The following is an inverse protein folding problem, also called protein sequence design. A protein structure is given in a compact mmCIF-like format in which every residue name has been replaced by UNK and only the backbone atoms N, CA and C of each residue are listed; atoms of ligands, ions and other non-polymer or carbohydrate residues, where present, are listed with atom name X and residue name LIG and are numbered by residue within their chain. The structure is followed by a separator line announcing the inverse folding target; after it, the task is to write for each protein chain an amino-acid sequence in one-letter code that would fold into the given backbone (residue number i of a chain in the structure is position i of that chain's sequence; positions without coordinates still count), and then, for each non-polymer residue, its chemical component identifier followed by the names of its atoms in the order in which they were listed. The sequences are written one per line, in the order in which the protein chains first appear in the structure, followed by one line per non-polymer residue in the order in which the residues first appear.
data_IF_366455891187
#
_entry.id   IF_366455891187
#
_cell.length_a   1.000
_cell.length_b   1.000
_cell.length_c   1.000
_cell.angle_alpha   90.00
_cell.angle_beta   90.00
_cell.angle_gamma   90.00
#
_symmetry.space_group_name_H-M   'P 1'
#
loop_
_entity.id
_entity.type
_entity.pdbx_description
1 polymer ?
#
# COMPACT_ATOMS: atom_id res chain seq x y z
N UNK A 1 7.63 -10.96 -1.27
CA UNK A 1 6.74 -9.47 -2.01
C UNK A 1 7.58 -8.74 -2.45
N UNK A 2 9.31 -8.90 -2.59
CA UNK A 2 9.93 -7.62 -2.68
C UNK A 2 10.17 -7.83 -4.68
N UNK A 3 9.45 -8.97 -5.25
CA UNK A 3 9.85 -9.04 -6.65
C UNK A 3 8.51 -8.37 -7.74
N UNK A 4 7.64 -7.40 -6.78
CA UNK A 4 7.17 -6.85 -7.82
C UNK A 4 7.35 -5.36 -7.17
N UNK A 5 8.15 -4.99 -6.47
CA UNK A 5 8.60 -3.12 -6.39
C UNK A 5 9.72 -3.40 -6.72
N UNK A 6 10.52 -4.69 -7.10
CA UNK A 6 12.10 -4.75 -7.55
C UNK A 6 12.22 -4.65 -9.24
N UNK A 7 12.61 -3.53 -9.89
CA UNK A 7 12.45 -2.78 -11.17
C UNK A 7 12.44 -4.08 -11.69
N UNK A 8 12.64 -4.22 -12.75
CA UNK A 8 12.61 -5.26 -13.92
C UNK A 8 14.17 -4.77 -13.92
N UNK A 9 15.23 -5.63 -14.69
CA UNK A 9 16.15 -5.37 -14.82
C UNK A 9 16.33 -4.67 -16.69
N UNK A 10 16.67 -3.12 -16.44
CA UNK A 10 16.60 -2.78 -18.10
C UNK A 10 14.83 -1.33 -18.20
N UNK A 11 14.59 -1.24 -16.88
CA UNK A 11 13.31 -0.51 -16.69
C UNK A 11 13.55 0.78 -16.24
N UNK A 12 14.44 1.86 -16.91
CA UNK A 12 15.21 3.12 -16.68
C UNK A 12 14.04 4.30 -17.15
N UNK A 13 13.12 3.86 -18.27
CA UNK A 13 12.41 4.97 -18.85
C UNK A 13 11.38 5.25 -18.30
N UNK A 14 11.06 6.91 -18.05
CA UNK A 14 10.15 7.17 -17.34
C UNK A 14 8.37 6.92 -18.47
N UNK A 15 7.73 6.30 -17.08
CA UNK A 15 6.39 5.89 -17.74
C UNK A 15 5.33 6.56 -16.91
N UNK A 16 4.35 7.38 -17.73
CA UNK A 16 3.15 7.66 -17.77
C UNK A 16 2.43 7.64 -16.04
N UNK A 17 1.96 8.30 -15.30
CA UNK A 17 0.73 8.08 -13.77
C UNK A 17 0.07 9.07 -14.04
N UNK A 18 -1.02 8.78 -12.75
CA UNK A 18 -1.85 10.05 -12.32
C UNK A 18 -2.09 9.59 -11.11
N UNK A 19 -2.70 10.55 -10.61
CA UNK A 19 -3.09 10.55 -9.12
C UNK A 19 -4.03 11.37 -8.71
N UNK A 20 -4.62 11.46 -7.56
CA UNK A 20 -5.67 12.36 -7.27
C UNK A 20 -4.81 14.19 -7.35
N UNK A 21 -3.26 14.15 -7.49
CA UNK A 21 -2.96 15.10 -6.81
C UNK A 21 -2.32 15.48 -8.52
N UNK A 22 -2.35 15.41 -9.79
CA UNK A 22 -2.33 15.35 -11.11
C UNK A 22 -1.44 14.46 -12.21
N UNK A 23 -0.97 14.32 -13.16
CA UNK A 23 -0.27 13.45 -14.08
C UNK A 23 0.82 13.82 -14.06
N UNK A 24 2.29 13.15 -13.95
CA UNK A 24 3.13 12.71 -13.61
C UNK A 24 3.57 11.60 -14.62
N UNK A 25 5.30 11.58 -14.52
CA UNK A 25 6.13 9.99 -15.10
C UNK A 25 6.79 9.68 -14.29
N UNK A 26 7.37 8.32 -13.98
CA UNK A 26 7.85 7.79 -12.86
C UNK A 26 9.42 6.90 -13.62
N UNK A 27 10.14 6.55 -12.92
CA UNK A 27 10.87 6.01 -13.39
C UNK A 27 12.23 5.18 -12.41
N UNK A 28 12.69 3.90 -12.43
CA UNK A 28 13.21 3.93 -11.56
C UNK A 28 14.93 3.70 -11.43
N UNK A 29 15.79 4.42 -11.14
CA UNK A 29 16.82 4.45 -11.17
C UNK A 29 17.69 4.05 -10.29
N UNK A 30 18.56 3.32 -9.72
CA UNK A 30 19.98 3.07 -8.65
C UNK A 30 19.09 2.89 -7.05
N UNK A 31 17.53 1.84 -7.91
CA UNK A 31 16.93 1.73 -6.56
C UNK A 31 15.62 2.53 -5.58
N UNK A 32 16.28 4.30 -6.03
CA UNK A 32 15.17 4.82 -6.04
C UNK A 32 14.14 5.30 -7.13
N UNK A 33 12.90 5.70 -6.70
CA UNK A 33 11.69 5.70 -7.73
C UNK A 33 12.21 7.60 -8.09
N UNK A 34 12.44 7.74 -9.50
CA UNK A 34 12.40 9.43 -9.73
C UNK A 34 10.86 9.63 -10.19
N UNK A 35 10.59 10.86 -9.78
CA UNK A 35 8.97 11.43 -10.35
C UNK A 35 9.11 12.86 -11.60
N UNK A 36 9.00 12.85 -12.37
CA UNK A 36 8.60 13.79 -13.01
C UNK A 36 7.10 14.76 -13.20
N UNK A 37 6.92 16.01 -12.81
CA UNK A 37 5.77 16.72 -13.54
C UNK A 37 5.22 16.64 -14.79
N UNK A 38 4.27 16.09 -15.30
CA UNK A 38 3.73 16.22 -16.84
C UNK A 38 4.01 17.78 -17.34
N UNK A 39 4.97 17.20 -18.40
CA UNK A 39 5.17 18.96 -19.34
C UNK A 39 4.80 19.56 -19.74
N UNK A 40 3.47 19.51 -19.79
CA UNK A 40 1.89 20.51 -20.09
C UNK A 40 1.83 21.10 -18.85
N UNK A 41 1.96 21.01 -17.85
CA UNK A 41 1.06 21.05 -16.77
C UNK A 41 1.49 22.52 -15.96
N UNK A 42 1.18 23.65 -16.21
CA UNK A 42 1.83 25.28 -15.80
C UNK A 42 2.13 25.08 -14.19
N UNK A 43 1.03 24.46 -14.07
CA UNK A 43 1.41 24.31 -11.74
C UNK A 43 1.24 23.08 -11.83
N UNK A 44 2.53 22.31 -11.45
CA UNK A 44 2.37 21.16 -10.77
C UNK A 44 1.98 21.29 -9.68
N UNK A 45 1.96 20.33 -8.75
CA UNK A 45 1.41 20.21 -7.56
C UNK A 45 2.38 19.39 -6.87
N UNK A 46 3.10 20.34 -5.93
CA UNK A 46 4.33 19.56 -5.13
C UNK A 46 4.25 18.28 -4.19
N UNK A 47 2.97 17.90 -4.24
CA UNK A 47 2.28 16.97 -3.35
C UNK A 47 3.01 15.36 -3.97
N UNK A 48 3.45 15.41 -5.36
CA UNK A 48 3.69 14.23 -6.37
C UNK A 48 5.41 14.09 -5.82
N UNK A 49 5.96 14.73 -4.84
CA UNK A 49 7.27 14.56 -4.85
C UNK A 49 7.29 13.95 -3.63
N UNK A 50 6.30 13.51 -3.02
CA UNK A 50 6.31 12.90 -2.19
C UNK A 50 6.34 11.08 -2.19
N UNK A 51 6.02 10.68 -3.56
CA UNK A 51 5.46 9.27 -3.95
C UNK A 51 6.73 8.76 -3.82
N UNK A 52 8.51 9.11 -3.90
CA UNK A 52 9.20 8.13 -3.51
C UNK A 52 9.46 8.25 -1.98
N UNK A 53 9.38 8.62 -1.06
CA UNK A 53 9.36 8.31 0.12
C UNK A 53 8.11 7.66 0.73
N UNK A 54 6.51 7.65 -0.24
CA UNK A 54 5.77 7.21 0.59
C UNK A 54 6.35 5.63 0.23
N UNK A 55 6.46 4.99 -0.94
CA UNK A 55 6.92 3.70 -0.97
C UNK A 55 7.83 3.05 0.04
N UNK A 56 8.45 4.07 1.30
CA UNK A 56 9.23 3.14 1.97
C UNK A 56 9.40 4.01 3.40
N UNK A 57 8.19 4.75 3.68
CA UNK A 57 7.86 5.17 4.74
C UNK A 57 7.78 3.99 6.09
N UNK A 58 8.43 4.14 7.08
CA UNK A 58 8.18 3.34 8.62
C UNK A 58 6.59 2.81 8.77
N UNK A 59 5.81 4.03 8.42
CA UNK A 59 4.20 4.02 8.53
C UNK A 59 3.30 3.11 7.71
N UNK A 60 4.82 2.75 6.59
CA UNK A 60 3.69 1.44 5.85
C UNK A 60 3.19 0.17 6.05
N UNK A 61 2.38 -0.22 5.61
CA UNK A 61 1.20 -1.54 6.42
C UNK A 61 2.41 -2.21 5.37
N UNK A 62 2.90 -3.09 5.86
CA UNK A 62 4.29 -4.16 5.10
C UNK A 62 3.36 -5.51 4.99
N UNK A 63 2.77 -6.02 5.92
CA UNK A 63 1.94 -7.29 5.65
C UNK A 63 0.43 -7.04 6.17
N UNK A 64 -0.55 -7.86 5.74
CA UNK A 64 -1.94 -8.13 6.46
C UNK A 64 -2.25 -8.17 7.62
N UNK A 65 -2.55 -7.67 8.37
CA UNK A 65 -3.29 -7.73 9.75
C UNK A 65 -4.29 -8.17 10.59
N UNK A 66 -4.30 -8.82 10.90
CA UNK A 66 -6.23 -8.61 11.99
C UNK A 66 -6.03 -8.66 13.27
N UNK A 67 -6.82 -7.92 13.83
CA UNK A 67 -7.00 -7.15 15.57
C UNK A 67 -7.19 -8.82 16.09
N UNK A 68 -6.39 -9.35 16.57
CA UNK A 68 -6.66 -10.56 17.45
C UNK A 68 -8.11 -10.76 18.57
N UNK A 69 -8.62 -10.10 18.69
CA UNK A 69 -10.30 -10.43 19.85
C UNK A 69 -11.18 -10.79 18.54
N UNK A 70 -11.02 -9.52 17.05
CA UNK A 70 -11.60 -9.75 16.16
C UNK A 70 -11.78 -11.18 15.72
N UNK A 71 -10.12 -11.61 15.22
CA UNK A 71 -10.09 -13.09 14.79
C UNK A 71 -10.57 -14.36 16.08
N UNK A 72 -10.56 -14.06 17.01
CA UNK A 72 -11.02 -15.24 18.01
C UNK A 72 -12.55 -15.03 18.59
N UNK A 73 -13.03 -13.71 18.57
CA UNK A 73 -14.38 -13.37 19.17
C UNK A 73 -15.46 -13.22 18.10
N UNK A 74 -14.84 -12.48 16.75
CA UNK A 74 -15.47 -11.64 16.20
C UNK A 74 -15.82 -10.21 15.99
N UNK A 75 -16.62 -9.51 15.47
CA UNK A 75 -16.47 -7.94 15.47
C UNK A 75 -17.20 -7.18 16.83
N UNK A 76 -16.78 -7.98 18.02
CA UNK A 76 -18.03 -7.10 19.16
C UNK A 76 -17.11 -6.03 19.50
N UNK A 77 -17.48 -4.74 19.69
CA UNK A 77 -17.01 -3.63 19.84
C UNK A 77 -16.52 -3.04 21.37
N UNK A 78 -17.18 -3.60 21.90
CA UNK A 78 -16.88 -3.36 23.60
C UNK A 78 -15.37 -4.77 24.21
N UNK A 79 -14.69 -5.64 23.07
CA UNK A 79 -13.41 -5.74 23.68
C UNK A 79 -12.70 -5.02 23.09
N UNK A 80 -11.60 -4.66 24.02
CA UNK A 80 -10.69 -4.32 24.35
C UNK A 80 -9.67 -4.43 23.19
N UNK A 81 -9.37 -3.57 22.17
CA UNK A 81 -8.16 -3.93 21.22
C UNK A 81 -6.82 -4.61 21.65
N UNK A 82 -6.72 -5.89 21.45
CA UNK A 82 -5.72 -6.75 21.60
C UNK A 82 -4.93 -6.24 20.60
N UNK A 83 -3.69 -6.76 20.56
CA UNK A 83 -2.57 -6.66 19.48
C UNK A 83 -3.22 -7.46 18.27
N UNK A 84 -2.49 -6.41 17.44
CA UNK A 84 -2.72 -7.29 15.99
C UNK A 84 -1.79 -8.06 15.15
N UNK A 85 -2.42 -9.12 15.17
CA UNK A 85 -1.62 -10.35 14.57
C UNK A 85 -1.24 -10.51 12.80
N UNK A 86 0.03 -10.39 12.69
CA UNK A 86 0.49 -10.33 10.88
C UNK A 86 0.17 -12.11 10.35
N UNK A 87 -1.08 -11.65 9.37
CA UNK A 87 -1.63 -12.84 8.61
C UNK A 87 -1.43 -13.11 7.16
N UNK A 88 -1.40 -14.31 6.28
CA UNK A 88 -1.38 -14.02 5.09
C UNK A 88 -2.93 -13.52 3.96
N UNK A 89 -2.08 -13.08 3.15
CA UNK A 89 -3.25 -12.39 2.35
C UNK A 89 -4.60 -13.28 2.28
N UNK A 90 -3.89 -14.38 1.78
CA UNK A 90 -5.09 -15.09 1.16
C UNK A 90 -6.38 -15.65 2.50
N UNK A 91 -5.43 -16.28 4.03
CA UNK A 91 -6.18 -16.06 5.10
C UNK A 91 -6.99 -14.52 5.61
N UNK A 92 -6.65 -13.48 5.30
CA UNK A 92 -7.50 -12.11 5.61
C UNK A 92 -8.49 -12.02 4.36
N UNK A 93 -8.34 -12.41 2.98
CA UNK A 93 -9.52 -12.09 2.39
C UNK A 93 -10.64 -13.45 2.77
N UNK A 94 -10.31 -14.13 2.56
CA UNK A 94 -11.27 -15.65 3.58
C UNK A 94 -12.19 -14.64 4.48
N UNK A 95 -11.59 -14.22 5.33
CA UNK A 95 -11.98 -13.75 6.52
C UNK A 95 -12.92 -12.53 6.02
N UNK A 96 -12.68 -11.86 5.30
CA UNK A 96 -13.86 -10.94 4.73
C UNK A 96 -14.97 -11.46 4.05
N UNK A 97 -14.39 -12.53 3.39
CA UNK A 97 -15.38 -12.89 2.22
C UNK A 97 -16.53 -13.85 3.03
N UNK A 98 -16.12 -14.55 4.07
CA UNK A 98 -16.95 -15.38 5.08
C UNK A 98 -18.18 -14.53 6.10
N UNK A 99 -17.93 -13.60 6.44
CA UNK A 99 -18.61 -12.63 7.36
C UNK A 99 -18.40 -13.24 8.32
N UNK A 100 -19.12 -12.01 9.29
CA UNK A 100 -18.91 -13.00 10.80
C UNK A 100 -19.90 -13.93 10.72
N UNK A 101 -19.52 -15.49 10.62
CA UNK A 101 -20.10 -16.37 11.13
C UNK A 101 -20.26 -16.33 12.61
N UNK A 102 -20.77 -15.98 13.00
CA UNK A 102 -21.01 -15.90 14.54
C UNK A 102 -21.20 -17.43 14.49
N UNK A 103 -20.29 -17.74 15.71
CA UNK A 103 -20.33 -19.39 16.70
C UNK A 103 -21.38 -18.66 17.32
N UNK A 104 -22.59 -20.19 17.79
CA UNK A 104 -23.94 -20.33 18.49
C UNK A 104 -23.38 -19.47 19.83
#
# INVERSE_FOLDING_TARGET
MDDILAPKPGQTDFLPHTSHWGVFSAAWRAGKLEVLPHRRDPDPNDIIDNFPDALRHPARIARPMIRRGWLERGPDPMIAAPPRIVINSRRLICLLQAGPRFAP
#
